data_IF_310336787154
#
_entry.id   IF_310336787154
#
_cell.length_a   1.000
_cell.length_b   1.000
_cell.length_c   1.000
_cell.angle_alpha   90.00
_cell.angle_beta   90.00
_cell.angle_gamma   90.00
#
_symmetry.space_group_name_H-M   'P 1'
#
loop_
_entity.id
_entity.type
_entity.pdbx_description
1 polymer ?
#
# COMPACT_ATOMS: atom_id res chain seq x y z
N UNK A 1 28.66 -5.57 -8.79
CA UNK A 1 28.70 -6.96 -9.01
C UNK A 1 27.27 -7.28 -9.46
N UNK A 2 26.23 -6.99 -10.80
CA UNK A 2 24.97 -6.72 -10.93
C UNK A 2 24.13 -8.17 -10.58
N UNK A 3 24.20 -8.81 -9.81
CA UNK A 3 22.85 -10.19 -9.56
C UNK A 3 21.93 -9.94 -10.59
N UNK A 4 22.11 -10.63 -11.68
CA UNK A 4 21.03 -10.54 -12.24
C UNK A 4 19.98 -11.49 -11.27
N UNK A 5 18.86 -11.43 -11.29
CA UNK A 5 17.91 -12.04 -11.04
C UNK A 5 17.36 -13.07 -11.94
N UNK A 6 17.05 -14.36 -12.23
CA UNK A 6 16.24 -15.30 -13.31
C UNK A 6 14.86 -14.60 -13.41
N UNK A 7 14.98 -14.67 -14.45
CA UNK A 7 13.35 -14.20 -15.07
C UNK A 7 11.88 -15.03 -14.05
N UNK A 8 12.74 -16.50 -14.23
CA UNK A 8 11.38 -17.34 -13.06
C UNK A 8 11.34 -16.83 -11.92
N UNK A 9 12.71 -16.27 -11.15
CA UNK A 9 12.29 -15.80 -9.74
C UNK A 9 11.24 -14.30 -9.48
N UNK A 10 11.33 -13.92 -10.80
CA UNK A 10 10.71 -12.32 -10.96
C UNK A 10 9.70 -12.51 -10.97
N UNK A 11 8.77 -14.01 -11.71
CA UNK A 11 7.51 -13.96 -11.78
C UNK A 11 6.91 -14.63 -10.80
N UNK A 12 7.48 -15.72 -9.79
CA UNK A 12 7.23 -16.13 -8.53
C UNK A 12 7.33 -14.73 -7.64
N UNK A 13 7.84 -14.29 -7.57
CA UNK A 13 8.56 -13.31 -6.97
C UNK A 13 6.78 -12.48 -6.80
N UNK A 14 6.48 -11.57 -7.50
CA UNK A 14 5.49 -10.91 -8.48
C UNK A 14 3.94 -11.78 -8.20
N UNK A 15 3.86 -13.16 -8.73
CA UNK A 15 3.08 -14.02 -8.17
C UNK A 15 2.45 -14.33 -6.68
N UNK A 16 3.61 -13.94 -5.86
CA UNK A 16 3.78 -13.79 -4.58
C UNK A 16 2.84 -13.06 -3.68
N UNK A 17 3.65 -11.48 -4.32
CA UNK A 17 2.98 -10.32 -4.09
C UNK A 17 1.59 -10.19 -4.48
N UNK A 18 0.91 -10.22 -5.38
CA UNK A 18 -0.31 -10.53 -6.15
C UNK A 18 -1.72 -11.44 -5.24
N UNK A 19 -1.02 -12.17 -4.59
CA UNK A 19 -1.72 -13.09 -4.15
C UNK A 19 -2.15 -12.48 -2.53
N UNK A 20 -1.14 -11.40 -1.97
CA UNK A 20 -1.32 -10.68 -0.94
C UNK A 20 -2.07 -9.16 -1.05
N UNK A 21 -1.97 -8.62 -2.52
CA UNK A 21 -2.89 -7.88 -2.69
C UNK A 21 -4.23 -8.75 -2.90
N UNK A 22 -4.64 -9.43 -3.58
CA UNK A 22 -6.00 -10.13 -3.30
C UNK A 22 -6.89 -10.68 -2.37
N UNK A 23 -6.17 -10.54 -1.13
CA UNK A 23 -6.35 -10.53 0.27
C UNK A 23 -6.39 -9.24 1.04
N UNK A 24 -5.79 -8.66 0.79
CA UNK A 24 -5.54 -7.47 1.51
C UNK A 24 -6.90 -6.31 0.46
N UNK A 25 -6.43 -6.16 -1.00
CA UNK A 25 -7.76 -5.38 -1.69
C UNK A 25 -8.62 -6.29 -2.43
N UNK A 26 -9.42 -6.92 -1.90
CA UNK A 26 -10.40 -7.83 -2.90
C UNK A 26 -10.93 -7.65 -3.99
N UNK A 27 -11.31 -6.37 -4.16
CA UNK A 27 -11.54 -5.07 -5.02
C UNK A 27 -10.36 -4.88 -6.08
N UNK A 28 -9.39 -5.11 -6.14
CA UNK A 28 -8.45 -4.29 -6.53
C UNK A 28 -9.22 -3.93 -8.10
N UNK A 29 -9.48 -5.01 -8.79
CA UNK A 29 -9.93 -4.91 -10.15
C UNK A 29 -10.68 -3.39 -10.34
N UNK A 30 -11.18 -2.75 -9.21
CA UNK A 30 -12.47 -2.22 -9.47
C UNK A 30 -12.00 -0.27 -8.95
N UNK A 31 -10.84 -0.77 -8.22
CA UNK A 31 -10.56 -0.08 -7.20
C UNK A 31 -9.62 1.42 -7.87
N UNK A 32 -9.43 1.17 -9.10
CA UNK A 32 -8.39 2.39 -9.72
C UNK A 32 -6.74 2.75 -8.55
N UNK A 33 -6.47 3.81 -8.86
CA UNK A 33 -5.32 4.45 -8.35
C UNK A 33 -5.59 4.68 -6.92
N UNK A 34 -4.26 4.22 -5.99
CA UNK A 34 -4.75 4.50 -4.77
C UNK A 34 -4.17 6.02 -4.62
N UNK A 35 -3.10 6.01 -4.25
CA UNK A 35 -2.39 7.19 -4.10
C UNK A 35 -1.38 7.44 -5.82
N UNK A 36 -0.48 6.93 -6.45
CA UNK A 36 -0.07 6.37 -7.30
C UNK A 36 -0.71 6.90 -8.73
N UNK A 37 -0.58 8.10 -9.37
CA UNK A 37 -1.29 8.26 -10.93
C UNK A 37 -0.24 8.82 -11.58
N UNK A 38 0.70 8.20 -12.30
CA UNK A 38 1.27 8.44 -13.37
C UNK A 38 0.36 9.28 -14.32
N UNK A 39 1.01 10.39 -15.27
CA UNK A 39 0.47 11.13 -16.18
C UNK A 39 0.36 10.10 -17.60
N UNK A 40 0.88 9.17 -18.05
CA UNK A 40 1.25 8.16 -19.07
C UNK A 40 2.08 7.16 -19.07
N UNK A 41 2.00 6.61 -20.28
CA UNK A 41 3.14 5.47 -20.49
C UNK A 41 4.39 5.73 -20.45
N UNK A 42 4.53 6.72 -20.91
CA UNK A 42 5.77 7.45 -21.14
C UNK A 42 6.56 7.99 -20.29
N UNK A 43 6.48 8.72 -19.19
CA UNK A 43 6.38 9.08 -17.73
C UNK A 43 6.66 8.00 -16.77
N UNK A 44 5.75 7.05 -16.62
CA UNK A 44 5.45 6.32 -15.86
C UNK A 44 6.70 5.80 -14.92
N UNK A 45 8.16 6.06 -15.29
CA UNK A 45 9.45 5.76 -14.24
C UNK A 45 9.43 7.31 -13.73
N UNK A 46 9.08 7.95 -14.52
CA UNK A 46 9.84 9.58 -13.47
C UNK A 46 8.65 9.82 -12.87
N UNK A 47 7.17 9.29 -12.85
CA UNK A 47 6.35 9.94 -12.25
C UNK A 47 6.36 8.73 -10.75
N UNK A 48 7.19 7.81 -11.38
CA UNK A 48 6.93 6.56 -9.68
C UNK A 48 8.34 7.39 -9.10
N UNK A 49 9.18 7.68 -9.52
CA UNK A 49 10.76 8.06 -8.54
C UNK A 49 9.97 9.28 -8.03
N UNK A 50 9.08 10.61 -8.88
CA UNK A 50 9.06 11.11 -8.18
C UNK A 50 7.43 11.23 -6.92
N UNK A 51 6.43 10.44 -7.29
CA UNK A 51 5.58 10.05 -6.43
C UNK A 51 6.59 9.33 -5.40
N UNK A 52 7.72 8.03 -5.03
CA UNK A 52 8.38 7.72 -4.35
C UNK A 52 9.13 8.28 -3.10
N UNK A 53 9.34 9.55 -3.80
CA UNK A 53 10.54 10.72 -3.14
C UNK A 53 8.96 11.84 -2.60
N UNK A 54 8.40 12.11 -3.17
CA UNK A 54 7.17 13.11 -2.62
C UNK A 54 6.20 12.58 -1.86
N UNK A 55 6.11 11.34 -1.95
CA UNK A 55 4.73 10.61 -1.04
C UNK A 55 4.91 9.30 -0.27
N UNK A 56 5.68 8.36 -0.85
CA UNK A 56 5.81 7.02 -0.46
C UNK A 56 6.57 7.12 0.43
N UNK A 57 8.20 7.39 0.74
CA UNK A 57 9.23 7.08 1.62
C UNK A 57 8.25 8.69 3.25
N UNK A 58 8.09 10.11 2.46
CA UNK A 58 7.76 10.97 3.20
C UNK A 58 6.92 10.18 4.48
N UNK A 59 5.61 9.73 3.49
CA UNK A 59 4.08 9.56 3.99
C UNK A 59 4.12 8.25 4.66
N UNK A 60 3.40 7.66 3.33
CA UNK A 60 2.80 6.27 3.56
C UNK A 60 4.07 5.32 3.74
N UNK A 61 5.09 5.08 4.04
CA UNK A 61 6.07 4.12 4.42
C UNK A 61 6.48 4.39 6.14
N UNK A 62 6.38 5.54 6.44
CA UNK A 62 6.00 5.36 8.09
C UNK A 62 5.08 5.26 8.52
N UNK A 63 3.75 5.62 7.58
CA UNK A 63 2.97 5.54 8.42
C UNK A 63 2.23 4.18 7.89
N UNK A 64 2.62 3.32 7.13
CA UNK A 64 2.39 2.00 7.62
C UNK A 64 2.72 1.14 7.81
N UNK A 65 3.86 1.14 8.08
CA UNK A 65 4.60 0.61 9.32
C UNK A 65 4.26 0.78 11.06
N UNK A 66 3.49 2.11 11.10
CA UNK A 66 2.58 2.50 12.23
C UNK A 66 1.54 1.81 12.36
N UNK A 67 0.87 1.51 11.33
CA UNK A 67 -0.50 0.89 11.30
C UNK A 67 -0.15 -0.64 10.99
N UNK A 68 1.10 -1.24 10.63
CA UNK A 68 1.44 -2.59 10.79
C UNK A 68 1.64 -2.95 12.31
N UNK A 69 2.20 -2.03 13.11
CA UNK A 69 2.69 -2.07 14.53
C UNK A 69 1.51 -2.12 15.34
N UNK A 70 0.36 -1.07 15.29
CA UNK A 70 -0.83 -0.87 15.13
C UNK A 70 -1.89 -2.70 15.62
N UNK A 71 -1.75 -2.68 14.16
CA UNK A 71 -2.83 -3.71 13.91
C UNK A 71 -2.44 -4.97 14.72
N UNK A 72 -0.66 -5.41 14.73
CA UNK A 72 -0.09 -6.01 15.29
C UNK A 72 -0.25 -6.31 16.76
N UNK A 73 -0.96 -5.40 17.26
CA UNK A 73 -1.18 -5.48 18.44
C UNK A 73 -2.44 -5.02 18.83
N UNK A 74 -3.10 -5.12 17.80
CA UNK A 74 -4.85 -5.18 17.99
C UNK A 74 -5.42 -3.85 18.29
N UNK A 75 -4.79 -2.89 18.25
CA UNK A 75 -5.06 -1.52 19.09
C UNK A 75 -5.49 -0.55 18.03
N UNK A 76 -7.07 -0.77 18.19
CA UNK A 76 -7.70 0.37 17.38
C UNK A 76 -7.79 1.39 17.27
N UNK A 77 -7.12 2.07 18.94
CA UNK A 77 -6.97 3.55 18.90
C UNK A 77 -5.67 3.98 18.00
N UNK A 78 -4.70 2.91 18.44
CA UNK A 78 -3.29 3.49 17.22
C UNK A 78 -3.68 3.23 16.03
N UNK A 79 -4.44 2.51 15.74
CA UNK A 79 -4.96 2.54 14.31
C UNK A 79 -5.62 3.80 13.91
N UNK A 80 -6.69 4.21 14.53
CA UNK A 80 -7.24 5.32 14.34
C UNK A 80 -6.57 6.39 14.48
N UNK A 81 -5.43 6.86 15.26
CA UNK A 81 -4.30 7.85 15.42
C UNK A 81 -3.95 7.60 13.70
N UNK A 82 -3.32 6.53 13.60
CA UNK A 82 -2.16 6.32 12.40
C UNK A 82 -2.93 6.82 11.08
N UNK A 83 -4.22 6.28 11.22
CA UNK A 83 -5.12 6.40 9.77
C UNK A 83 -5.68 7.87 10.08
N UNK A 84 -5.84 8.44 10.67
CA UNK A 84 -6.04 10.03 10.96
C UNK A 84 -4.64 11.01 10.18
N UNK A 85 -3.50 10.22 10.63
CA UNK A 85 -2.41 11.32 11.01
C UNK A 85 -1.98 11.40 9.05
N UNK A 86 -1.87 9.92 8.69
CA UNK A 86 -2.16 9.89 7.56
C UNK A 86 -2.99 10.93 6.43
N UNK A 87 -4.42 10.54 7.18
CA UNK A 87 -4.85 11.38 5.44
C UNK A 87 -4.68 13.01 5.86
N UNK A 88 -4.46 13.59 6.91
CA UNK A 88 -3.66 14.78 7.37
C UNK A 88 -2.64 14.88 6.63
N UNK A 89 -1.23 13.77 6.23
CA UNK A 89 -0.53 13.98 5.82
C UNK A 89 -0.23 13.92 4.13
N UNK A 90 -1.45 13.33 3.71
CA UNK A 90 -1.22 13.23 2.27
C UNK A 90 -1.82 14.73 1.20
N UNK A 91 -1.64 14.92 0.73
CA UNK A 91 -2.15 15.48 -0.56
C UNK A 91 -3.62 15.27 -0.98
N UNK A 92 -4.53 16.59 -0.72
CA UNK A 92 -6.04 15.92 -1.08
C UNK A 92 -6.87 15.30 -1.77
N UNK A 93 -5.70 14.91 -3.31
CA UNK A 93 -6.04 14.34 -4.41
C UNK A 93 -5.92 13.22 -3.63
N UNK A 94 -4.89 13.00 -3.34
CA UNK A 94 -4.05 11.56 -2.89
C UNK A 94 -5.26 10.86 -1.40
N UNK A 95 -5.26 11.57 -1.01
CA UNK A 95 -5.75 11.41 0.43
C UNK A 95 -7.48 10.80 -0.10
N UNK A 96 -8.21 11.86 -0.81
CA UNK A 96 -9.66 11.35 -1.75
C UNK A 96 -9.60 9.74 -1.75
N UNK A 97 -8.45 10.07 -2.81
CA UNK A 97 -8.20 8.53 -3.69
C UNK A 97 -8.39 7.45 -2.48
N UNK A 98 -7.59 7.26 -2.07
CA UNK A 98 -7.30 6.65 -0.68
C UNK A 98 -8.17 6.30 -0.31
N UNK A 99 -8.86 7.13 0.44
CA UNK A 99 -10.18 7.00 1.20
C UNK A 99 -11.25 6.19 0.40
N UNK A 100 -11.44 7.15 -0.61
CA UNK A 100 -12.38 6.08 -1.73
C UNK A 100 -12.28 4.55 -1.98
N UNK A 101 -11.01 4.30 -2.39
CA UNK A 101 -10.31 2.43 -2.21
C UNK A 101 -11.02 1.85 -0.97
N UNK A 102 -10.18 2.19 0.22
CA UNK A 102 -10.26 1.87 1.24
C UNK A 102 -11.41 1.76 1.99
N UNK A 103 -12.27 2.40 2.50
CA UNK A 103 -14.20 2.35 2.90
C UNK A 103 -14.66 2.12 1.74
N UNK A 104 -14.28 1.51 0.23
CA UNK A 104 -15.59 0.67 -0.77
C UNK A 104 -15.07 -0.88 -0.34
N UNK A 105 -13.68 -0.78 0.09
CA UNK A 105 -13.40 -2.17 0.67
C UNK A 105 -14.07 -2.45 1.94
N UNK A 106 -14.24 -1.77 2.80
CA UNK A 106 -15.26 -1.93 4.00
C UNK A 106 -16.52 -1.96 3.77
N UNK A 107 -16.86 -1.16 2.78
CA UNK A 107 -18.25 -1.49 3.06
C UNK A 107 -18.98 -2.49 2.27
N UNK A 108 -18.11 -2.80 1.37
CA UNK A 108 -18.34 -3.97 -0.04
C UNK A 108 -18.01 -5.36 0.31
N UNK A 109 -16.69 -5.50 1.00
CA UNK A 109 -15.87 -6.87 1.81
C UNK A 109 -16.23 -7.02 3.20
N UNK A 110 -16.98 -8.23 3.30
CA UNK A 110 -17.13 -8.41 4.88
C UNK A 110 -15.63 -9.31 5.71
N UNK A 111 -16.08 -8.74 6.87
CA UNK A 111 -14.56 -8.86 7.40
C UNK A 111 -14.37 -10.43 7.55
N UNK A 112 -13.90 -11.10 7.90
CA UNK A 112 -13.40 -12.96 8.24
C UNK A 112 -14.03 -12.71 9.19
N UNK A 113 -14.86 -13.87 9.84
CA UNK A 113 -15.67 -13.95 11.37
C UNK A 113 -14.48 -13.95 12.48
N UNK A 114 -14.40 -13.02 13.09
CA UNK A 114 -13.51 -13.04 14.63
C UNK A 114 -12.75 -11.76 14.36
N UNK A 115 -12.51 -11.30 13.25
CA UNK A 115 -11.61 -10.51 12.76
C UNK A 115 -12.14 -8.58 13.35
N UNK A 116 -12.36 -8.79 15.25
CA UNK A 116 -12.73 -8.03 15.64
C UNK A 116 -11.99 -6.97 15.27
N UNK A 117 -10.26 -6.16 14.96
CA UNK A 117 -10.12 -5.17 14.54
C UNK A 117 -10.56 -5.05 13.38
N UNK A 118 -10.56 -5.39 12.47
CA UNK A 118 -11.68 -4.98 10.76
C UNK A 118 -12.99 -4.65 11.02
N UNK A 119 -13.68 -5.55 11.77
CA UNK A 119 -15.12 -5.29 12.08
C UNK A 119 -15.35 -3.99 12.80
N UNK A 120 -14.60 -3.86 14.07
CA UNK A 120 -14.38 -2.24 14.58
C UNK A 120 -14.31 -1.08 13.63
N UNK A 121 -13.19 -1.46 12.60
CA UNK A 121 -12.82 -0.54 11.87
C UNK A 121 -13.82 -0.23 10.46
N UNK A 122 -14.13 -1.14 9.94
CA UNK A 122 -15.26 -0.93 9.61
C UNK A 122 -16.61 -0.16 10.12
N UNK A 123 -16.89 -0.32 11.20
CA UNK A 123 -18.12 0.55 12.30
C UNK A 123 -17.72 1.88 12.08
N UNK A 124 -16.16 2.37 12.50
CA UNK A 124 -15.34 3.46 12.29
C UNK A 124 -15.96 4.57 11.05
N UNK A 125 -15.45 3.62 10.04
CA UNK A 125 -15.25 3.71 8.45
C UNK A 125 -17.12 4.60 8.34
N UNK A 126 -18.21 3.57 8.66
CA UNK A 126 -19.67 3.70 8.48
C UNK A 126 -19.75 5.41 9.79
N UNK A 127 -19.16 5.76 10.68
CA UNK A 127 -19.24 6.82 11.30
C UNK A 127 -18.25 7.89 10.74
N UNK A 128 -17.25 7.97 10.50
CA UNK A 128 -16.45 9.14 10.08
C UNK A 128 -15.69 8.83 8.47
N UNK A 129 -16.74 9.77 7.92
CA UNK A 129 -16.02 9.88 6.45
C UNK A 129 -14.85 10.18 5.95
N UNK A 130 -13.79 10.33 6.84
CA UNK A 130 -12.49 10.65 6.76
C UNK A 130 -11.58 9.52 7.29
N UNK A 131 -12.06 8.63 8.01
CA UNK A 131 -11.23 7.07 8.44
C UNK A 131 -11.37 6.05 7.19
N UNK A 132 -10.45 4.98 7.25
CA UNK A 132 -10.16 3.89 6.36
C UNK A 132 -9.53 4.55 5.18
N UNK A 133 -8.16 5.22 5.15
CA UNK A 133 -7.16 5.21 3.97
C UNK A 133 -7.09 3.35 3.19
N UNK A 134 -6.57 3.68 1.99
CA UNK A 134 -6.29 2.23 1.78
C UNK A 134 -5.38 1.65 2.12
N UNK A 135 -3.96 2.33 2.31
CA UNK A 135 -3.30 1.73 3.38
C UNK A 135 -3.53 1.33 4.79
N UNK A 136 -4.39 1.77 5.50
CA UNK A 136 -5.12 1.25 6.81
C UNK A 136 -5.86 0.00 6.46
N UNK A 137 -6.38 -0.55 5.73
CA UNK A 137 -7.45 -1.13 5.02
C UNK A 137 -6.20 -2.43 4.82
N UNK A 138 -5.51 -2.56 3.93
CA UNK A 138 -3.99 -3.08 3.61
C UNK A 138 -3.51 -3.86 4.63
N UNK A 139 -3.40 -2.79 5.28
CA UNK A 139 -2.07 -3.29 6.84
C UNK A 139 -3.12 -3.94 8.25
N UNK A 140 -4.57 -3.40 8.39
CA UNK A 140 -5.43 -4.49 8.76
C UNK A 140 -5.88 -5.94 8.31
N UNK A 141 -5.89 -5.64 7.23
CA UNK A 141 -6.56 -7.12 6.71
C UNK A 141 -5.15 -8.02 6.46
N UNK A 142 -3.93 -7.48 6.16
CA UNK A 142 -2.53 -7.99 6.14
C UNK A 142 -2.33 -8.75 7.68
N UNK A 143 -2.61 -8.14 9.14
CA UNK A 143 -2.86 -8.70 10.47
C UNK A 143 -3.43 -10.06 10.16
N UNK A 144 -5.02 -9.55 9.34
CA UNK A 144 -5.89 -10.55 9.82
C UNK A 144 -6.05 -12.01 9.20
N UNK A 145 -4.81 -11.99 8.07
CA UNK A 145 -4.20 -13.21 7.77
C UNK A 145 -2.75 -13.75 7.85
N UNK A 146 -2.00 -13.16 9.19
CA UNK A 146 -1.31 -12.90 9.81
C UNK A 146 -0.07 -13.27 8.53
N UNK A 147 -0.21 -11.81 7.90
CA UNK A 147 0.69 -11.83 6.46
C UNK A 147 2.74 -11.33 7.33
N UNK A 148 3.44 -11.47 6.88
CA UNK A 148 4.85 -10.82 6.96
C UNK A 148 4.84 -9.37 7.02
N UNK A 149 4.79 -7.99 7.79
CA UNK A 149 4.79 -7.06 7.03
C UNK A 149 5.49 -6.63 6.14
N UNK A 150 7.15 -6.99 5.81
CA UNK A 150 8.01 -6.95 4.46
C UNK A 150 7.31 -7.02 3.53
N UNK A 151 6.76 -8.33 3.70
CA UNK A 151 6.09 -8.82 2.11
C UNK A 151 4.78 -7.94 2.07
N UNK A 152 4.02 -7.48 2.82
CA UNK A 152 2.86 -6.38 2.44
C UNK A 152 3.10 -5.07 2.28
N UNK A 153 4.60 -4.50 2.88
CA UNK A 153 4.99 -3.17 1.89
C UNK A 153 5.15 -3.72 0.93
N UNK A 154 5.98 -4.92 0.41
CA UNK A 154 6.41 -4.97 -1.33
C UNK A 154 4.80 -4.82 -2.04
N UNK A 155 4.02 -5.83 -1.09
CA UNK A 155 2.34 -5.66 -1.88
C UNK A 155 1.78 -4.69 -1.82
N UNK A 156 1.55 -3.30 -0.83
CA UNK A 156 1.75 -2.76 -0.90
C UNK A 156 1.97 -1.38 -2.31
N UNK A 157 2.83 -1.28 -2.12
CA UNK A 157 3.66 -0.82 -3.47
C UNK A 157 3.76 -1.58 -4.68
N UNK A 158 3.27 -2.78 -5.01
CA UNK A 158 2.94 -3.69 -6.17
C UNK A 158 1.85 -2.71 -6.42
N UNK A 159 0.89 -2.83 -5.70
CA UNK A 159 -0.71 -2.44 -5.92
C UNK A 159 -1.07 -0.75 -6.19
N UNK A 160 -0.01 0.02 -5.58
CA UNK A 160 0.27 1.51 -5.84
C UNK A 160 0.32 1.44 -7.42
N UNK A 161 2.11 0.35 -7.81
CA UNK A 161 2.16 0.78 -9.00
C UNK A 161 1.41 0.23 -10.34
N UNK A 162 0.80 -1.00 -9.83
CA UNK A 162 -0.24 -1.28 -11.26
C UNK A 162 -1.26 -0.99 -11.53
N UNK A 163 -2.00 -0.65 -9.87
CA UNK A 163 -3.51 -0.42 -10.05
C UNK A 163 -3.23 1.34 -10.48
N UNK A 164 -2.00 2.16 -10.42
CA UNK A 164 -1.70 3.45 -10.74
C UNK A 164 -1.50 3.51 -12.40
N UNK A 165 -0.83 2.51 -12.48
CA UNK A 165 -0.28 2.54 -14.24
C UNK A 165 -1.98 2.17 -15.04
N UNK A 166 -2.91 1.35 -14.19
CA UNK A 166 -4.26 0.95 -15.16
C UNK A 166 -4.73 1.62 -14.63
N UNK A 167 -5.11 2.96 -14.08
CA UNK A 167 -6.22 3.58 -14.05
C UNK A 167 -5.63 4.92 -15.05
N UNK A 168 -4.41 5.07 -15.45
CA UNK A 168 -3.84 6.13 -16.90
C UNK A 168 -3.96 5.11 -17.79
N UNK A 169 -4.56 4.22 -17.61
CA UNK A 169 -4.71 3.33 -19.09
C UNK A 169 -3.47 2.53 -19.65
N UNK A 170 -2.71 2.32 -19.05
CA UNK A 170 -1.20 1.92 -19.44
C UNK A 170 -1.23 0.50 -18.68
N UNK A 171 -1.03 -0.87 -19.44
CA UNK A 171 -0.54 -2.32 -19.10
C UNK A 171 0.85 -2.38 -19.13
N UNK A 172 1.14 -2.38 -17.72
CA UNK A 172 2.55 -2.71 -17.06
C UNK A 172 3.07 -4.02 -17.38
N UNK A 173 4.01 -4.18 -18.72
CA UNK A 173 4.59 -5.51 -18.64
C UNK A 173 5.23 -5.82 -16.90
N UNK A 174 5.14 -7.12 -16.34
CA UNK A 174 5.58 -7.91 -15.58
C UNK A 174 7.12 -7.27 -15.25
N UNK A 175 7.61 -7.59 -15.89
CA UNK A 175 8.98 -7.41 -15.96
C UNK A 175 9.21 -6.02 -15.32
N UNK A 176 8.62 -4.62 -15.96
CA UNK A 176 8.84 -3.62 -15.73
C UNK A 176 8.20 -2.80 -14.25
N UNK A 177 7.03 -3.90 -13.86
CA UNK A 177 6.32 -3.80 -12.54
C UNK A 177 7.54 -3.96 -11.66
N UNK A 178 8.38 -5.52 -11.65
CA UNK A 178 9.11 -5.53 -10.52
C UNK A 178 10.69 -4.85 -10.44
N UNK A 179 10.25 -4.32 -11.65
CA UNK A 179 11.82 -3.31 -11.63
C UNK A 179 11.76 -1.89 -10.68
N UNK A 180 10.71 -1.50 -11.22
CA UNK A 180 10.02 0.01 -10.32
C UNK A 180 9.50 -0.61 -8.81
N UNK A 181 8.93 -1.71 -8.47
CA UNK A 181 8.89 -2.01 -6.97
C UNK A 181 9.99 -2.42 -6.33
N UNK A 182 10.84 -3.06 -6.94
CA UNK A 182 12.86 -3.17 -6.93
C UNK A 182 13.43 -1.93 -6.66
N UNK A 183 13.05 -0.83 -7.70
CA UNK A 183 13.50 0.58 -6.97
C UNK A 183 12.86 0.90 -5.91
N UNK A 184 12.02 0.93 -5.90
CA UNK A 184 11.26 1.00 -4.68
C UNK A 184 11.52 0.96 -2.99
N UNK A 185 11.63 -0.58 -3.22
CA UNK A 185 12.35 -1.25 -2.25
C UNK A 185 13.59 -0.90 -1.74
N UNK A 186 14.60 -0.70 -2.45
CA UNK A 186 15.63 -0.54 -2.36
C UNK A 186 16.08 1.04 -2.00
N UNK A 187 15.05 2.10 -2.20
CA UNK A 187 15.10 3.16 -1.40
C UNK A 187 14.41 3.47 0.20
N UNK A 188 13.73 2.29 0.31
CA UNK A 188 13.62 1.93 1.84
C UNK A 188 14.24 1.86 2.50
N UNK A 189 15.25 0.45 2.17
CA UNK A 189 16.33 0.35 2.73
C UNK A 189 16.95 1.21 3.45
N UNK A 190 17.73 2.14 2.65
CA UNK A 190 18.15 2.89 2.60
C UNK A 190 18.20 4.44 3.40
N UNK A 191 17.29 4.65 3.21
CA UNK A 191 16.47 5.59 4.17
C UNK A 191 16.33 5.06 5.85
N UNK A 192 15.92 3.66 5.92
CA UNK A 192 16.31 3.07 7.06
C UNK A 192 17.38 2.83 7.61
N UNK A 193 18.37 3.04 6.96
CA UNK A 193 20.39 2.96 7.28
C UNK A 193 20.27 4.45 7.95
N UNK A 194 20.06 5.10 7.10
CA UNK A 194 20.10 6.56 7.19
C UNK A 194 19.79 7.25 8.69
N UNK A 195 18.81 6.65 8.79
CA UNK A 195 18.07 6.90 10.27
C UNK A 195 18.68 6.31 11.15
N UNK A 196 19.45 5.41 10.84
CA UNK A 196 19.72 4.93 12.33
C UNK A 196 21.18 5.30 12.42
N UNK A 197 21.87 6.10 11.53
CA UNK A 197 23.34 6.80 11.09
C UNK A 197 22.60 7.92 11.77
N UNK A 198 21.83 8.48 11.61
CA UNK A 198 21.81 10.18 12.29
C UNK A 198 21.32 10.25 14.01
N UNK A 199 21.36 8.78 14.60
CA UNK A 199 21.49 8.99 16.18
C UNK A 199 22.85 9.06 16.64
#
# INVERSE_FOLDING_TARGET
>A
MSHTVPADQTAAELSAWWRLIELCLPLHDTCGALTFRPSGAETIGSDWDEWLVGVYFPVLSPAFEQLLAAACAQDLQAVRAADTDLGKSLAPACARSSLGVGRRVLSDCLPPQGAKLLENLRLWAEQDTTAGHAATVFAVRGQVFHLPGVQLAAAFLLAECVLGAEAAGVTLPAARAAELVRGGLAGSRRDAAVQLMAV
#
